data_IF_718231939266
#
_entry.id   IF_718231939266
#
_cell.length_a   1.000
_cell.length_b   1.000
_cell.length_c   1.000
_cell.angle_alpha   90.00
_cell.angle_beta   90.00
_cell.angle_gamma   90.00
#
_symmetry.space_group_name_H-M   'P 1'
#
loop_
_entity.id
_entity.type
_entity.pdbx_description
1 polymer ?
#
# COMPACT_ATOMS: atom_id res chain seq x y z
N UNK A 1 8.84 -11.71 40.40
CA UNK A 1 9.41 -11.54 38.79
C UNK A 1 8.51 -11.54 38.22
N UNK A 2 8.75 -10.11 37.61
CA UNK A 2 7.55 -9.75 36.55
C UNK A 2 7.53 -10.84 35.17
N UNK A 3 6.55 -11.60 34.70
CA UNK A 3 6.47 -12.03 34.08
C UNK A 3 6.03 -11.17 32.27
N UNK A 4 7.46 -11.09 31.51
CA UNK A 4 7.66 -10.55 30.48
C UNK A 4 6.41 -11.12 29.71
N UNK A 5 5.81 -9.92 28.91
CA UNK A 5 4.77 -10.27 28.13
C UNK A 5 5.04 -10.44 26.71
N UNK A 6 4.85 -12.23 26.48
CA UNK A 6 5.46 -12.69 25.34
C UNK A 6 5.15 -12.29 23.85
N UNK A 7 3.78 -11.12 24.05
CA UNK A 7 2.97 -10.68 23.15
C UNK A 7 3.96 -9.61 22.84
N UNK A 8 4.78 -8.89 24.03
CA UNK A 8 4.97 -7.46 23.94
C UNK A 8 6.03 -7.20 22.79
N UNK A 9 6.37 -6.31 22.57
CA UNK A 9 7.57 -5.77 21.01
C UNK A 9 8.66 -6.17 21.51
N UNK A 10 9.65 -7.62 20.79
CA UNK A 10 11.34 -7.64 20.52
C UNK A 10 11.36 -6.36 20.71
N UNK A 11 12.13 -5.85 21.24
CA UNK A 11 13.07 -4.38 20.96
C UNK A 11 14.60 -4.84 20.58
N UNK A 12 14.96 -5.49 21.33
CA UNK A 12 16.22 -6.66 21.70
C UNK A 12 16.81 -7.09 20.25
N UNK A 13 15.77 -8.34 20.24
CA UNK A 13 15.61 -9.05 19.37
C UNK A 13 15.57 -8.30 17.78
N UNK A 14 14.98 -7.42 17.73
CA UNK A 14 14.71 -6.10 16.74
C UNK A 14 15.96 -6.06 16.13
N UNK A 15 16.82 -5.43 17.30
CA UNK A 15 18.28 -4.18 17.60
C UNK A 15 19.43 -5.15 16.62
N UNK A 16 18.98 -6.77 17.29
CA UNK A 16 20.10 -7.55 16.86
C UNK A 16 20.11 -8.31 15.42
N UNK A 17 18.81 -8.18 15.16
CA UNK A 17 19.03 -8.35 13.74
C UNK A 17 18.75 -7.39 12.76
N UNK A 18 19.36 -5.97 12.88
CA UNK A 18 19.02 -4.70 11.96
C UNK A 18 20.27 -5.36 10.64
N UNK A 19 21.20 -5.69 10.84
CA UNK A 19 21.85 -6.53 9.47
C UNK A 19 21.18 -7.16 8.46
N UNK A 20 20.61 -8.15 9.48
CA UNK A 20 19.16 -8.95 8.37
C UNK A 20 18.62 -7.92 7.72
N UNK A 21 17.67 -7.32 8.62
CA UNK A 21 16.89 -6.62 7.99
C UNK A 21 17.47 -5.39 6.65
N UNK A 22 18.41 -5.37 6.87
CA UNK A 22 19.30 -4.01 5.86
C UNK A 22 19.43 -5.17 4.18
N UNK A 23 20.19 -6.20 4.62
CA UNK A 23 20.42 -7.22 3.35
C UNK A 23 18.93 -7.68 2.74
N UNK A 24 17.56 -7.93 3.43
CA UNK A 24 16.45 -8.69 3.16
C UNK A 24 15.60 -7.71 2.33
N UNK A 25 15.74 -6.15 3.18
CA UNK A 25 14.99 -5.49 2.14
C UNK A 25 15.62 -5.06 1.25
N UNK A 26 17.11 -4.87 0.61
CA UNK A 26 17.30 -4.39 -0.25
C UNK A 26 17.32 -5.52 -1.21
N UNK A 27 17.04 -7.38 -0.87
CA UNK A 27 17.20 -7.77 -1.90
C UNK A 27 15.61 -7.97 -2.03
N UNK A 28 14.91 -7.88 -1.11
CA UNK A 28 13.28 -8.15 -1.54
C UNK A 28 13.26 -6.99 -3.00
N UNK A 29 13.56 -5.87 -2.33
CA UNK A 29 12.95 -5.18 -3.30
C UNK A 29 13.78 -5.16 -4.50
N UNK A 30 14.89 -5.21 -4.62
CA UNK A 30 15.26 -5.57 -5.92
C UNK A 30 14.98 -6.56 -7.25
N UNK A 31 14.35 -7.45 -5.86
CA UNK A 31 13.42 -8.79 -6.59
C UNK A 31 12.57 -8.40 -7.13
N UNK A 32 11.66 -7.92 -6.48
CA UNK A 32 10.50 -7.41 -6.94
C UNK A 32 10.79 -6.10 -8.62
N UNK A 33 11.17 -5.03 -8.19
CA UNK A 33 11.60 -4.43 -8.54
C UNK A 33 11.92 -4.38 -10.20
N UNK A 34 13.24 -5.82 -10.69
CA UNK A 34 13.63 -6.24 -11.26
C UNK A 34 12.63 -6.88 -11.62
N UNK A 35 11.90 -8.29 -11.15
CA UNK A 35 10.82 -8.54 -12.15
C UNK A 35 9.68 -7.75 -12.49
N UNK A 36 9.67 -6.83 -11.55
CA UNK A 36 8.35 -5.48 -12.39
C UNK A 36 9.08 -5.42 -13.93
N UNK A 37 10.20 -4.73 -13.61
CA UNK A 37 10.84 -4.33 -15.37
C UNK A 37 10.80 -5.58 -16.39
N UNK A 38 11.67 -6.19 -15.78
CA UNK A 38 11.34 -7.65 -16.74
C UNK A 38 10.44 -8.26 -17.58
N UNK A 39 8.87 -8.91 -16.69
CA UNK A 39 8.05 -9.08 -16.82
C UNK A 39 6.77 -7.59 -17.40
N UNK A 40 7.58 -6.35 -17.33
CA UNK A 40 6.65 -5.45 -18.24
C UNK A 40 6.88 -5.77 -19.27
N UNK A 41 7.78 -6.16 -19.43
CA UNK A 41 8.62 -5.66 -21.31
C UNK A 41 9.07 -7.59 -22.24
N UNK A 42 9.16 -8.10 -21.37
CA UNK A 42 9.25 -9.41 -21.75
C UNK A 42 8.87 -10.22 -21.15
N UNK A 43 7.99 -11.25 -21.81
CA UNK A 43 6.77 -12.54 -21.23
C UNK A 43 8.07 -13.65 -20.83
N UNK A 44 7.82 -14.53 -19.58
CA UNK A 44 8.36 -15.68 -19.47
C UNK A 44 8.32 -16.70 -20.29
N UNK A 45 9.39 -17.53 -20.14
CA UNK A 45 10.21 -18.04 -21.68
C UNK A 45 9.04 -19.15 -21.77
N UNK A 46 8.95 -20.00 -22.66
CA UNK A 46 7.87 -20.91 -22.84
C UNK A 46 9.05 -21.82 -22.05
N UNK A 47 8.57 -22.49 -21.03
CA UNK A 47 9.09 -23.84 -20.01
C UNK A 47 8.68 -25.04 -21.48
N UNK A 48 9.29 -26.02 -21.40
CA UNK A 48 8.99 -27.43 -22.02
C UNK A 48 7.49 -27.99 -21.85
N UNK A 49 7.06 -27.32 -20.45
CA UNK A 49 5.71 -28.01 -19.60
C UNK A 49 4.18 -27.36 -20.35
N UNK A 50 3.96 -27.12 -21.50
CA UNK A 50 2.98 -26.23 -22.54
C UNK A 50 1.60 -26.20 -22.03
N UNK A 51 1.17 -25.82 -20.85
CA UNK A 51 -0.50 -25.88 -21.13
C UNK A 51 -1.26 -24.51 -20.31
N UNK A 52 0.06 -23.38 -19.79
CA UNK A 52 -0.67 -22.14 -19.60
C UNK A 52 -0.32 -21.29 -20.12
N UNK A 53 -1.39 -20.38 -20.82
CA UNK A 53 -0.75 -19.32 -21.66
C UNK A 53 0.35 -18.25 -20.91
N UNK A 54 1.47 -17.84 -21.10
CA UNK A 54 2.49 -17.11 -20.70
C UNK A 54 2.34 -15.43 -21.32
N UNK A 55 2.63 -14.49 -20.83
CA UNK A 55 2.56 -13.39 -21.06
C UNK A 55 2.96 -12.28 -20.47
N UNK A 56 3.60 -10.88 -21.17
CA UNK A 56 4.09 -9.87 -19.76
C UNK A 56 2.87 -9.69 -18.94
N UNK A 57 3.15 -8.74 -17.87
CA UNK A 57 1.92 -8.19 -17.09
C UNK A 57 0.59 -7.84 -17.53
N UNK A 58 1.06 -6.26 -18.94
CA UNK A 58 -0.05 -5.67 -19.30
C UNK A 58 -0.04 -6.78 -20.59
N UNK A 59 0.57 -7.55 -21.38
CA UNK A 59 -0.33 -8.32 -21.92
C UNK A 59 -1.60 -9.16 -21.72
N UNK A 60 -1.29 -9.98 -20.24
CA UNK A 60 -2.24 -10.73 -19.73
C UNK A 60 -3.27 -9.73 -19.24
N UNK A 61 -3.39 -8.39 -19.34
CA UNK A 61 -4.22 -7.63 -18.92
C UNK A 61 -5.27 -7.35 -20.35
N UNK A 62 -4.51 -7.06 -21.15
CA UNK A 62 -5.03 -6.97 -21.96
C UNK A 62 -6.09 -8.10 -23.08
N UNK A 63 -5.64 -9.44 -22.61
CA UNK A 63 -6.23 -10.98 -23.32
C UNK A 63 -7.51 -10.74 -22.16
N UNK A 64 -7.21 -10.06 -20.48
CA UNK A 64 -8.20 -10.47 -19.89
C UNK A 64 -8.97 -9.03 -19.12
N UNK A 65 -10.00 -8.40 -20.30
CA UNK A 65 -10.07 -7.29 -20.07
C UNK A 65 -11.01 -7.35 -18.87
N UNK A 66 -11.12 -6.79 -17.62
CA UNK A 66 -12.49 -6.87 -16.49
C UNK A 66 -12.87 -5.22 -16.07
N UNK A 67 -13.87 -5.04 -15.58
CA UNK A 67 -14.10 -3.98 -14.85
C UNK A 67 -13.53 -3.19 -13.94
N UNK A 68 -12.26 -4.13 -13.54
CA UNK A 68 -11.44 -3.61 -12.70
C UNK A 68 -10.32 -3.69 -13.41
N UNK A 69 -9.74 -3.41 -14.55
CA UNK A 69 -8.70 -3.25 -15.87
C UNK A 69 -8.29 -1.95 -15.39
N UNK A 70 -7.23 -1.64 -15.03
CA UNK A 70 -6.65 0.04 -14.66
C UNK A 70 -5.92 0.13 -15.97
N UNK A 71 -5.61 2.06 -16.20
CA UNK A 71 -5.16 2.11 -17.25
C UNK A 71 -3.37 1.77 -16.91
N UNK A 72 -2.79 1.02 -18.41
CA UNK A 72 -1.66 0.45 -18.18
C UNK A 72 -0.60 2.13 -18.03
N UNK A 73 -0.82 3.57 -18.39
CA UNK A 73 0.17 4.05 -17.83
C UNK A 73 0.11 5.23 -16.30
N UNK A 74 -1.15 5.04 -15.93
CA UNK A 74 -1.31 5.08 -14.42
C UNK A 74 -0.70 3.73 -13.66
N UNK A 75 -1.03 3.00 -13.96
CA UNK A 75 -0.45 1.88 -12.95
C UNK A 75 1.27 2.09 -13.07
N UNK A 76 1.87 2.13 -14.39
CA UNK A 76 3.39 2.43 -14.49
C UNK A 76 3.80 3.57 -13.60
N UNK A 77 3.22 4.73 -13.82
CA UNK A 77 3.73 6.14 -12.64
C UNK A 77 3.00 5.74 -11.53
N UNK A 78 2.03 5.26 -10.77
CA UNK A 78 2.62 4.25 -9.60
C UNK A 78 3.25 3.73 -9.00
N UNK A 79 3.82 2.96 -10.20
CA UNK A 79 4.71 1.69 -9.88
C UNK A 79 6.05 2.53 -9.99
N UNK A 80 6.62 3.74 -10.75
CA UNK A 80 7.57 4.51 -10.54
C UNK A 80 7.88 5.24 -9.55
N UNK A 81 7.03 5.79 -8.95
CA UNK A 81 6.64 6.73 -7.67
C UNK A 81 6.84 6.08 -6.64
N UNK A 82 6.09 4.45 -6.63
CA UNK A 82 6.34 3.58 -5.26
C UNK A 82 7.52 3.21 -5.24
N UNK A 83 8.29 3.06 -6.10
CA UNK A 83 9.87 2.92 -6.37
C UNK A 83 10.56 3.65 -5.75
N UNK A 84 10.71 4.49 -6.34
CA UNK A 84 11.10 5.87 -5.65
C UNK A 84 11.19 6.20 -4.02
N UNK A 85 9.56 6.02 -3.62
CA UNK A 85 9.30 6.46 -2.35
C UNK A 85 9.97 5.19 -1.78
N UNK A 86 9.86 3.90 -2.34
CA UNK A 86 10.58 2.62 -1.32
C UNK A 86 12.00 2.95 -1.07
N UNK A 87 12.78 3.40 -1.90
CA UNK A 87 14.61 4.18 -1.84
C UNK A 87 14.61 4.81 -0.68
N UNK A 88 13.54 6.05 0.02
CA UNK A 88 13.30 6.33 0.88
C UNK A 88 13.46 5.99 2.06
N UNK A 89 12.66 4.61 2.30
CA UNK A 89 12.57 3.46 3.21
C UNK A 89 13.57 2.86 3.39
N UNK A 90 14.46 2.55 2.45
CA UNK A 90 15.74 1.51 2.47
C UNK A 90 16.24 2.85 3.22
N UNK A 91 16.97 4.13 2.68
CA UNK A 91 17.69 4.88 3.21
C UNK A 91 17.62 5.23 4.71
N UNK A 92 16.55 4.94 5.47
CA UNK A 92 16.09 5.36 6.98
C UNK A 92 16.80 4.19 7.49
N UNK A 93 17.10 2.93 6.83
CA UNK A 93 17.59 1.95 7.44
C UNK A 93 19.20 1.77 7.69
N UNK A 94 19.62 3.10 6.76
CA UNK A 94 20.80 3.21 7.17
C UNK A 94 21.72 4.64 7.89
N UNK A 95 20.39 5.36 8.17
CA UNK A 95 20.58 6.29 9.19
C UNK A 95 21.38 6.47 10.21
N UNK A 96 22.39 7.11 10.64
CA UNK A 96 23.08 6.78 11.98
C UNK A 96 22.14 7.19 13.24
N UNK A 97 20.84 8.08 12.72
CA UNK A 97 19.98 8.02 13.86
C UNK A 97 19.58 6.88 14.52
N UNK A 98 19.41 6.46 15.36
CA UNK A 98 18.82 5.30 15.94
C UNK A 98 17.58 5.45 16.31
N UNK A 99 17.07 6.73 16.44
CA UNK A 99 15.50 6.59 16.32
C UNK A 99 14.80 6.53 14.75
N UNK A 100 15.05 6.90 14.18
CA UNK A 100 15.12 6.20 12.66
C UNK A 100 15.00 5.26 11.84
N UNK A 101 16.21 4.01 12.56
CA UNK A 101 16.43 2.70 12.11
C UNK A 101 15.35 2.05 12.85
N UNK A 102 15.05 2.61 14.50
CA UNK A 102 14.00 1.69 15.13
C UNK A 102 12.60 1.41 14.58
N UNK A 103 12.73 3.06 14.07
CA UNK A 103 10.96 2.69 13.45
C UNK A 103 10.71 2.26 12.52
N UNK A 104 12.06 2.32 11.35
CA UNK A 104 12.18 1.61 10.36
C UNK A 104 12.05 0.19 10.21
N UNK A 105 13.21 -0.52 11.28
CA UNK A 105 13.00 -1.51 11.49
C UNK A 105 11.85 -2.49 12.30
N UNK A 106 10.95 -1.76 12.83
CA UNK A 106 9.85 -2.15 13.55
C UNK A 106 8.37 -2.45 12.10
N UNK A 107 8.87 -1.80 10.75
CA UNK A 107 8.04 -1.91 9.58
C UNK A 107 8.59 -2.90 8.31
N UNK A 108 10.13 -3.24 8.92
CA UNK A 108 10.90 -3.76 7.84
C UNK A 108 10.26 -5.82 7.74
N UNK A 109 9.87 -6.00 8.50
CA UNK A 109 9.49 -7.09 8.22
C UNK A 109 8.46 -7.28 7.23
N UNK A 110 7.37 -6.44 7.82
CA UNK A 110 6.02 -6.59 6.26
C UNK A 110 6.88 -5.95 5.12
N UNK A 111 7.37 -4.51 5.16
CA UNK A 111 7.88 -4.46 3.40
C UNK A 111 8.67 -5.49 2.99
N UNK A 112 9.65 -6.29 3.43
CA UNK A 112 10.18 -7.67 2.89
C UNK A 112 8.98 -8.09 2.56
N UNK A 113 7.94 -8.48 2.97
CA UNK A 113 6.62 -9.95 2.98
C UNK A 113 6.15 -9.37 1.60
N UNK A 114 5.63 -7.53 1.52
CA UNK A 114 5.22 -6.99 0.89
C UNK A 114 5.79 -7.39 -0.60
N UNK A 115 7.02 -7.05 -0.48
CA UNK A 115 7.93 -7.58 -2.10
C UNK A 115 8.00 -8.56 -2.67
N UNK A 116 7.94 -9.72 -1.46
CA UNK A 116 8.58 -10.91 -1.35
C UNK A 116 6.77 -11.18 -2.10
N UNK A 117 6.14 -11.39 -1.78
CA UNK A 117 3.90 -11.77 -2.00
C UNK A 117 4.20 -10.74 -3.71
N UNK A 118 4.48 -9.46 -3.55
CA UNK A 118 4.58 -8.72 -4.88
C UNK A 118 5.32 -9.88 -5.89
N UNK A 119 6.37 -10.11 -5.93
CA UNK A 119 7.04 -10.91 -6.60
C UNK A 119 6.63 -12.50 -7.04
N UNK A 120 5.77 -12.57 -5.94
CA UNK A 120 5.24 -13.91 -6.13
C UNK A 120 4.20 -13.62 -7.26
N UNK A 121 3.17 -12.60 -6.77
CA UNK A 121 2.33 -12.54 -7.65
C UNK A 121 2.32 -11.74 -8.71
N UNK A 122 3.41 -11.54 -9.39
CA UNK A 122 4.09 -11.23 -10.88
C UNK A 122 4.11 -12.79 -11.45
N UNK A 123 4.81 -13.41 -10.84
CA UNK A 123 4.97 -14.98 -11.27
C UNK A 123 4.16 -15.74 -11.46
N UNK A 124 3.46 -15.53 -10.68
CA UNK A 124 2.01 -16.54 -10.88
C UNK A 124 0.79 -15.66 -11.73
N UNK A 125 1.00 -14.43 -11.74
CA UNK A 125 0.40 -13.49 -13.05
C UNK A 125 0.76 -13.76 -14.29
N UNK A 126 2.01 -13.77 -14.56
CA UNK A 126 2.77 -13.72 -15.51
C UNK A 126 2.59 -15.02 -16.39
N UNK A 127 1.99 -16.13 -15.73
CA UNK A 127 1.90 -17.79 -16.07
C UNK A 127 0.47 -17.94 -16.24
N UNK A 128 -0.33 -17.18 -16.16
CA UNK A 128 -1.82 -17.18 -16.11
C UNK A 128 -2.22 -18.13 -14.22
N UNK A 129 -2.03 -17.89 -13.67
CA UNK A 129 -2.24 -18.97 -12.74
C UNK A 129 -3.11 -18.36 -11.29
N UNK A 130 -3.95 -17.52 -11.90
CA UNK A 130 -4.79 -16.68 -11.73
C UNK A 130 -5.22 -16.79 -9.84
N UNK A 131 -5.83 -18.06 -9.29
CA UNK A 131 -6.31 -18.78 -8.65
C UNK A 131 -5.24 -18.37 -7.03
N UNK A 132 -3.74 -18.90 -7.85
CA UNK A 132 -2.92 -18.91 -6.93
C UNK A 132 -2.30 -17.17 -6.94
N UNK A 133 -2.78 -16.87 -7.95
CA UNK A 133 -2.41 -15.00 -7.67
C UNK A 133 -3.00 -14.38 -6.69
N UNK A 134 -4.07 -14.79 -6.71
CA UNK A 134 -5.21 -14.04 -5.89
C UNK A 134 -5.08 -14.29 -4.37
N UNK A 135 -4.49 -15.48 -4.08
CA UNK A 135 -3.92 -15.79 -2.79
C UNK A 135 -2.93 -14.78 -2.63
N UNK A 136 -1.82 -14.91 -3.13
CA UNK A 136 -1.00 -14.29 -2.86
C UNK A 136 -1.11 -12.59 -2.82
N UNK A 137 -2.02 -12.10 -3.34
CA UNK A 137 -2.70 -10.59 -3.47
C UNK A 137 -3.55 -10.20 -1.89
N UNK A 138 -4.54 -11.27 -1.80
CA UNK A 138 -5.11 -11.11 -0.45
C UNK A 138 -4.33 -11.39 0.70
N UNK A 139 -3.65 -12.40 0.47
CA UNK A 139 -2.56 -11.93 1.65
C UNK A 139 -1.50 -11.09 2.01
N UNK A 140 -0.88 -10.45 0.55
CA UNK A 140 -0.26 -9.15 1.12
C UNK A 140 -1.65 -7.61 1.39
N UNK A 141 -2.41 -8.00 1.07
CA UNK A 141 -3.63 -7.23 1.31
C UNK A 141 -3.70 -7.21 2.89
N UNK A 142 -4.14 -8.45 3.41
CA UNK A 142 -3.93 -8.65 4.76
C UNK A 142 -2.95 -8.16 5.72
N UNK A 143 -1.98 -8.54 5.17
CA UNK A 143 -0.52 -8.44 5.98
C UNK A 143 -0.72 -6.66 6.09
N UNK A 144 -0.98 -5.59 4.62
CA UNK A 144 -0.79 -4.48 5.40
C UNK A 144 -2.09 -3.69 6.29
N UNK A 145 -3.18 -4.33 6.42
CA UNK A 145 -4.18 -4.01 7.03
C UNK A 145 -3.53 -4.56 8.18
N UNK A 146 -3.30 -5.30 8.57
CA UNK A 146 -2.88 -5.56 10.42
C UNK A 146 -1.73 -4.60 10.34
N UNK A 147 -0.33 -4.44 9.42
CA UNK A 147 0.25 -3.59 9.84
C UNK A 147 -0.07 -1.80 10.15
N UNK A 148 -0.94 -1.47 9.49
CA UNK A 148 -2.15 -0.06 9.55
C UNK A 148 -2.76 -0.22 11.00
N UNK A 149 -3.36 -1.56 11.86
CA UNK A 149 -3.99 -1.80 13.03
C UNK A 149 -2.97 -1.64 13.82
N UNK A 150 -1.49 -2.14 13.60
CA UNK A 150 -0.88 -2.36 14.96
C UNK A 150 0.26 -1.08 14.87
N UNK A 151 0.34 -0.81 13.93
CA UNK A 151 0.95 0.73 13.93
C UNK A 151 -0.08 2.32 13.61
N UNK A 152 -0.91 2.18 14.16
CA UNK A 152 -1.66 3.47 13.96
C UNK A 152 -0.95 5.11 14.34
N UNK A 153 0.18 4.90 13.65
CA UNK A 153 1.37 6.24 13.66
C UNK A 153 0.21 7.04 12.64
N UNK A 154 -0.47 7.32 12.92
CA UNK A 154 -1.18 9.02 12.65
C UNK A 154 0.29 10.12 11.90
N UNK A 155 0.09 9.98 10.05
CA UNK A 155 1.02 10.88 9.51
C UNK A 155 0.73 12.18 10.02
N UNK A 156 1.77 12.59 11.12
CA UNK A 156 1.67 13.97 11.70
C UNK A 156 1.67 15.22 11.06
N UNK A 157 0.65 15.71 10.96
CA UNK A 157 0.08 16.96 10.34
C UNK A 157 0.89 18.13 10.12
N UNK A 158 2.26 18.29 9.58
CA UNK A 158 3.32 19.06 9.45
C UNK A 158 3.52 19.41 7.65
N UNK A 159 2.88 19.45 7.14
CA UNK A 159 3.27 20.74 5.45
C UNK A 159 4.35 21.49 5.90
N UNK A 160 5.55 21.19 5.71
CA UNK A 160 6.18 22.54 6.13
C UNK A 160 5.97 23.72 5.07
N UNK A 161 5.97 24.47 5.68
CA UNK A 161 5.66 25.86 5.18
C UNK A 161 6.70 26.69 4.36
N UNK A 162 8.23 25.50 3.75
CA UNK A 162 8.86 25.75 3.39
C UNK A 162 9.61 24.93 2.53
N UNK A 163 9.77 25.27 1.12
CA UNK A 163 10.61 24.69 0.08
C UNK A 163 11.84 23.97 0.47
N UNK A 164 12.27 23.33 1.11
CA UNK A 164 12.97 22.42 1.08
C UNK A 164 12.32 21.37 1.57
N UNK A 165 12.77 20.66 0.10
CA UNK A 165 12.36 19.40 -0.84
C UNK A 165 12.88 18.14 0.18
N UNK A 166 13.55 18.59 1.79
CA UNK A 166 14.40 17.09 1.96
C UNK A 166 14.66 16.97 3.67
N UNK A 167 13.75 17.78 4.39
CA UNK A 167 13.28 18.05 5.56
C UNK A 167 12.02 17.53 5.65
N UNK A 168 11.44 16.35 5.67
CA UNK A 168 9.89 16.03 6.09
C UNK A 168 9.59 14.70 6.68
N UNK A 169 9.86 15.11 8.06
CA UNK A 169 8.98 14.10 9.07
C UNK A 169 9.77 12.37 8.99
N UNK A 170 10.44 12.19 9.81
CA UNK A 170 11.05 10.71 9.65
C UNK A 170 9.71 9.40 9.41
N UNK A 171 8.71 9.78 9.74
CA UNK A 171 7.53 9.26 9.82
C UNK A 171 6.50 9.05 8.70
N UNK A 172 6.80 9.95 7.92
CA UNK A 172 6.20 9.99 6.55
C UNK A 172 7.23 9.27 5.67
N UNK A 173 8.48 9.34 5.64
CA UNK A 173 9.20 8.63 4.62
C UNK A 173 9.40 7.20 5.45
N UNK A 174 8.65 6.18 5.93
CA UNK A 174 8.35 5.67 6.59
C UNK A 174 7.13 4.72 5.96
N UNK A 175 6.15 5.51 6.66
CA UNK A 175 4.97 5.07 6.35
C UNK A 175 4.42 5.49 4.82
N UNK A 176 4.30 6.43 4.13
CA UNK A 176 4.42 6.50 2.65
C UNK A 176 4.46 4.96 2.18
N UNK A 177 6.10 4.86 1.49
CA UNK A 177 6.46 3.92 0.41
C UNK A 177 6.13 2.13 1.14
N UNK A 178 5.81 2.13 2.97
CA UNK A 178 5.91 0.83 3.50
C UNK A 178 4.37 0.39 3.60
N UNK A 179 3.25 1.23 3.82
CA UNK A 179 2.03 1.33 4.57
C UNK A 179 1.04 1.59 2.68
N UNK A 180 1.15 3.26 3.13
CA UNK A 180 -0.05 3.55 2.36
C UNK A 180 -0.27 3.50 0.54
N UNK A 181 0.89 3.66 0.64
CA UNK A 181 0.83 3.24 -1.28
C UNK A 181 1.08 1.48 -1.36
N UNK A 182 2.15 0.97 -0.86
CA UNK A 182 1.36 -0.84 -0.81
C UNK A 182 0.35 -1.60 -0.46
N UNK A 183 -0.81 -0.64 0.12
CA UNK A 183 -1.86 -1.11 1.00
C UNK A 183 -2.67 -0.61 0.04
N UNK A 184 -3.05 0.52 -0.57
CA UNK A 184 -3.71 1.30 -1.63
C UNK A 184 -3.67 0.30 -2.84
N UNK A 185 -2.44 -0.31 -3.54
CA UNK A 185 -2.36 -1.28 -4.68
C UNK A 185 -2.87 -2.77 -4.37
N UNK A 186 -2.35 -3.26 -3.22
CA UNK A 186 -2.85 -4.38 -2.73
C UNK A 186 -4.35 -4.50 -2.54
N UNK A 187 -5.12 -3.52 -2.21
CA UNK A 187 -6.60 -3.34 -3.15
C UNK A 187 -7.14 -3.56 -4.34
N UNK A 188 -6.55 -2.46 -5.08
CA UNK A 188 -7.04 -2.91 -6.27
C UNK A 188 -6.03 -4.15 -7.02
N UNK A 189 -5.16 -4.62 -6.65
CA UNK A 189 -4.53 -5.78 -7.19
C UNK A 189 -5.56 -6.72 -6.84
N UNK A 190 -6.56 -7.13 -5.70
CA UNK A 190 -7.17 -7.90 -5.40
C UNK A 190 -8.77 -7.96 -6.59
N UNK A 191 -9.27 -6.46 -6.43
CA UNK A 191 -10.43 -5.99 -7.08
C UNK A 191 -10.10 -6.76 -8.88
N UNK A 192 -8.94 -6.25 -8.95
CA UNK A 192 -8.43 -6.71 -10.19
C UNK A 192 -8.08 -8.28 -11.02
N UNK A 193 -7.47 -9.01 -10.07
CA UNK A 193 -7.37 -10.33 -10.34
C UNK A 193 -8.33 -11.08 -9.35
N UNK A 194 -8.71 -10.55 -8.69
CA UNK A 194 -10.15 -11.63 -8.33
C UNK A 194 -11.12 -11.22 -10.01
N UNK A 195 -11.10 -10.39 -10.86
CA UNK A 195 -12.86 -10.22 -11.42
C UNK A 195 -11.82 -11.10 -12.55
N UNK A 196 -10.70 -11.11 -12.76
CA UNK A 196 -10.06 -11.67 -14.03
C UNK A 196 -9.94 -13.42 -13.49
N UNK A 197 -9.77 -13.73 -12.44
CA UNK A 197 -10.22 -14.94 -11.78
C UNK A 197 -11.58 -15.82 -11.92
N UNK A 198 -12.28 -14.76 -11.86
CA UNK A 198 -13.41 -15.05 -11.91
C UNK A 198 -14.33 -15.38 -13.34
N UNK A 199 -13.62 -15.01 -14.41
CA UNK A 199 -14.44 -15.11 -15.75
C UNK A 199 -15.62 -14.16 -15.99
N UNK A 200 -15.62 -13.42 -15.37
CA UNK A 200 -16.78 -12.53 -15.30
C UNK A 200 -17.67 -11.91 -16.50
N UNK A 201 -17.89 -12.28 -17.55
CA UNK A 201 -18.37 -11.85 -18.68
C UNK A 201 -20.12 -11.52 -18.74
N UNK A 202 -20.52 -11.97 -17.93
CA UNK A 202 -22.16 -12.29 -18.14
C UNK A 202 -22.77 -10.48 -17.54
N UNK A 203 -24.18 -10.56 -17.85
CA UNK A 203 -24.73 -9.13 -17.20
C UNK A 203 -24.82 -9.17 -15.31
N UNK A 204 -24.86 -10.03 -14.49
CA UNK A 204 -24.61 -10.39 -13.47
C UNK A 204 -23.44 -9.66 -12.96
N UNK A 205 -22.33 -9.78 -13.49
CA UNK A 205 -21.22 -9.67 -13.29
C UNK A 205 -21.08 -8.20 -13.49
N UNK A 206 -22.14 -7.23 -14.77
CA UNK A 206 -21.69 -5.61 -15.02
C UNK A 206 -22.12 -5.41 -13.43
N UNK A 207 -23.49 -5.59 -12.65
CA UNK A 207 -24.30 -5.18 -11.83
C UNK A 207 -23.38 -5.59 -10.83
N UNK A 208 -22.67 -6.43 -10.24
CA UNK A 208 -21.78 -6.85 -9.35
C UNK A 208 -21.06 -5.89 -9.43
N UNK A 209 -19.79 -5.76 -10.24
CA UNK A 209 -18.96 -4.88 -10.71
C UNK A 209 -19.28 -3.44 -10.05
N UNK A 210 -20.76 -3.08 -10.79
CA UNK A 210 -21.13 -1.76 -10.16
C UNK A 210 -21.42 -1.29 -8.93
N UNK A 211 -21.85 -2.32 -8.03
CA UNK A 211 -21.69 -2.24 -6.41
C UNK A 211 -20.76 -2.66 -5.85
N UNK A 212 -19.55 -3.25 -6.54
CA UNK A 212 -17.84 -3.67 -5.84
C UNK A 212 -16.98 -2.65 -6.27
N UNK A 213 -17.14 -1.56 -7.02
CA UNK A 213 -16.55 -0.23 -7.15
C UNK A 213 -16.39 0.70 -6.36
N UNK A 214 -17.85 0.88 -5.54
CA UNK A 214 -17.72 1.83 -4.72
C UNK A 214 -17.03 0.90 -3.33
N UNK A 215 -17.11 -0.23 -3.13
CA UNK A 215 -15.69 -1.02 -2.15
C UNK A 215 -14.77 0.15 -1.83
N UNK A 216 -14.22 1.03 -3.14
CA UNK A 216 -13.09 1.39 -3.11
C UNK A 216 -13.23 2.86 -2.35
N UNK A 217 -14.30 3.29 -2.82
CA UNK A 217 -14.81 4.68 -1.67
C UNK A 217 -15.01 4.35 -0.44
N UNK A 218 -15.63 2.88 0.07
CA UNK A 218 -15.85 2.91 1.70
C UNK A 218 -14.06 2.58 2.21
N UNK A 219 -13.98 2.11 1.61
CA UNK A 219 -11.91 1.24 1.72
C UNK A 219 -11.05 3.01 1.90
N UNK A 220 -11.00 3.62 0.67
CA UNK A 220 -10.84 5.40 1.25
C UNK A 220 -11.23 5.71 2.66
N UNK A 221 -12.38 5.98 2.21
CA UNK A 221 -13.18 6.55 3.81
C UNK A 221 -13.12 6.14 4.75
N UNK A 222 -12.29 4.62 4.98
CA UNK A 222 -12.29 4.35 6.58
C UNK A 222 -10.76 4.41 6.81
N UNK A 223 -9.81 4.81 5.90
CA UNK A 223 -8.46 5.32 6.10
C UNK A 223 -8.48 6.45 6.64
N UNK A 224 -9.44 7.33 5.90
CA UNK A 224 -9.63 8.82 5.65
C UNK A 224 -10.06 9.13 7.10
N UNK A 225 -10.96 8.26 7.56
CA UNK A 225 -11.64 8.80 8.80
C UNK A 225 -11.12 8.13 9.83
N UNK A 226 -10.81 7.04 10.11
CA UNK A 226 -10.21 6.17 11.23
C UNK A 226 -9.04 6.65 11.60
N UNK A 227 -8.03 6.68 10.57
CA UNK A 227 -6.31 7.48 10.53
C UNK A 227 -6.00 8.05 10.03
N UNK A 228 -6.88 9.17 9.82
CA UNK A 228 -6.92 10.67 9.07
C UNK A 228 -5.79 10.64 8.17
N UNK A 229 -5.64 9.55 7.09
CA UNK A 229 -4.37 9.23 6.26
C UNK A 229 -4.72 9.44 4.82
N UNK A 230 -4.34 10.86 4.43
CA UNK A 230 -4.88 11.77 3.24
C UNK A 230 -3.88 10.96 2.25
N UNK A 231 -2.85 10.50 2.60
CA UNK A 231 -1.86 9.70 1.48
C UNK A 231 -2.27 8.39 0.64
N UNK A 232 -3.30 7.68 1.78
CA UNK A 232 -3.91 6.61 1.26
C UNK A 232 -5.36 7.10 0.51
N UNK A 233 -5.36 8.53 0.26
CA UNK A 233 -6.71 9.02 0.21
C UNK A 233 -6.34 9.37 -1.28
N UNK A 234 -5.22 10.61 -1.73
CA UNK A 234 -4.66 10.71 -3.02
C UNK A 234 -4.02 9.32 -3.86
N UNK A 235 -3.45 8.76 -2.87
CA UNK A 235 -3.20 7.42 -3.90
C UNK A 235 -4.29 6.66 -4.33
N UNK A 236 -5.40 6.18 -3.48
CA UNK A 236 -6.79 6.32 -4.03
C UNK A 236 -7.48 6.52 -5.27
N UNK A 237 -7.51 8.20 -5.24
CA UNK A 237 -7.80 8.93 -6.16
C UNK A 237 -7.48 8.84 -7.52
N UNK A 238 -5.49 8.61 -7.31
CA UNK A 238 -5.10 8.21 -8.68
C UNK A 238 -4.80 7.13 -9.33
N UNK A 239 -5.28 6.41 -8.62
CA UNK A 239 -5.69 4.63 -8.76
C UNK A 239 -7.03 4.42 -9.74
N UNK A 240 -7.89 5.42 -8.72
CA UNK A 240 -9.39 5.16 -9.59
C UNK A 240 -9.75 6.52 -10.52
N UNK A 241 -8.85 7.36 -10.97
CA UNK A 241 -8.66 8.25 -12.03
C UNK A 241 -8.16 6.87 -13.32
N UNK A 242 -7.01 6.00 -12.90
CA UNK A 242 -6.88 4.83 -14.17
C UNK A 242 -7.87 4.05 -14.52
N UNK A 243 -8.18 3.95 -13.54
CA UNK A 243 -9.84 2.78 -13.59
C UNK A 243 -10.75 3.18 -14.46
N UNK A 244 -10.95 4.67 -14.15
CA UNK A 244 -11.83 5.31 -15.18
C UNK A 244 -11.10 5.62 -16.31
N UNK A 245 -10.43 6.23 -16.55
CA UNK A 245 -9.42 6.58 -17.65
C UNK A 245 -9.50 4.75 -18.67
N UNK A 246 -9.09 4.15 -18.10
CA UNK A 246 -9.56 2.18 -18.78
C UNK A 246 -10.54 2.31 -18.84
N UNK A 247 -11.50 2.50 -18.23
CA UNK A 247 -13.10 2.11 -18.18
C UNK A 247 -13.61 3.10 -19.56
N UNK A 248 -13.40 4.47 -19.85
CA UNK A 248 -13.91 5.33 -20.52
C UNK A 248 -13.25 5.00 -22.19
N UNK A 249 -12.24 4.29 -22.60
CA UNK A 249 -11.72 4.08 -23.38
C UNK A 249 -12.13 2.26 -23.79
N UNK A 250 -12.57 1.84 -23.12
CA UNK A 250 -12.66 0.13 -23.53
C UNK A 250 -14.33 0.13 -23.48
N UNK A 251 -15.57 0.59 -22.61
CA UNK A 251 -16.90 1.24 -22.69
C UNK A 251 -17.24 -0.67 -22.21
N UNK A 252 -16.52 -1.69 -21.71
CA UNK A 252 -17.45 -3.02 -21.30
C UNK A 252 -18.42 -2.36 -20.56
N UNK A 253 -18.72 -1.55 -19.74
CA UNK A 253 -19.64 -1.08 -18.79
C UNK A 253 -19.93 0.26 -18.43
N UNK A 254 -21.09 0.32 -19.31
CA UNK A 254 -21.34 1.71 -19.54
C UNK A 254 -21.48 3.29 -18.63
N UNK A 255 -21.75 2.76 -16.98
CA UNK A 255 -21.75 3.20 -15.52
C UNK A 255 -20.33 3.30 -15.19
N UNK A 256 -19.45 2.44 -15.33
CA UNK A 256 -18.64 2.47 -14.95
C UNK A 256 -17.67 3.81 -14.49
N UNK A 257 -17.22 3.89 -15.99
CA UNK A 257 -16.60 4.90 -15.99
C UNK A 257 -16.80 6.25 -14.85
N UNK A 258 -18.53 6.87 -14.83
CA UNK A 258 -18.58 7.75 -14.45
C UNK A 258 -18.55 7.20 -12.80
N UNK A 259 -18.94 6.30 -11.96
CA UNK A 259 -18.32 5.55 -10.80
C UNK A 259 -16.81 6.15 -10.49
N UNK A 260 -16.29 5.47 -11.54
CA UNK A 260 -14.44 5.81 -11.00
C UNK A 260 -14.33 7.15 -10.92
N UNK A 261 -14.51 8.17 -12.25
CA UNK A 261 -14.39 9.44 -11.81
C UNK A 261 -15.06 10.37 -10.66
N UNK A 262 -16.38 9.81 -10.10
CA UNK A 262 -17.02 10.41 -9.07
C UNK A 262 -16.51 9.66 -7.52
N UNK A 263 -16.11 8.48 -7.36
CA UNK A 263 -14.67 7.78 -6.24
C UNK A 263 -13.87 8.99 -6.21
N UNK A 264 -13.17 8.96 -6.80
CA UNK A 264 -11.72 10.14 -7.80
C UNK A 264 -12.50 11.19 -7.08
N UNK A 265 -13.06 12.24 -7.70
CA UNK A 265 -13.67 13.18 -7.07
C UNK A 265 -13.98 13.57 -5.60
N UNK A 266 -14.65 12.42 -5.12
CA UNK A 266 -14.82 12.41 -3.30
C UNK A 266 -13.66 12.50 -2.91
N UNK A 267 -12.67 11.43 -3.06
CA UNK A 267 -12.10 10.68 -2.68
C UNK A 267 -10.72 11.97 -2.45
N UNK A 268 -10.62 11.97 -3.37
CA UNK A 268 -9.66 13.46 -3.90
C UNK A 268 -9.99 14.72 -3.10
N UNK A 269 -11.20 14.98 -2.99
CA UNK A 269 -11.74 16.45 -2.37
C UNK A 269 -11.63 16.24 -0.97
N UNK A 270 -12.18 14.53 -0.51
CA UNK A 270 -11.91 14.51 1.19
C UNK A 270 -10.49 14.44 1.59
N UNK A 271 -9.89 13.62 0.59
CA UNK A 271 -8.24 13.61 0.88
C UNK A 271 -7.44 15.29 0.96
N UNK A 272 -7.63 15.95 0.39
CA UNK A 272 -7.86 17.41 0.41
C UNK A 272 -8.32 17.92 1.84
N UNK A 273 -9.56 17.57 1.88
CA UNK A 273 -10.07 18.15 3.57
C UNK A 273 -9.35 17.79 4.65
N UNK A 274 -8.84 16.70 4.63
CA UNK A 274 -8.10 16.10 5.70
C UNK A 274 -6.43 16.70 5.64
N UNK A 275 -6.19 17.10 4.64
CA UNK A 275 -4.55 17.58 4.38
C UNK A 275 -4.21 19.03 5.02
N UNK A 276 -5.77 19.58 5.33
CA UNK A 276 -5.55 21.32 5.63
C UNK A 276 -5.54 20.99 7.02
N UNK A 277 -4.54 21.96 7.73
CA UNK A 277 -4.43 22.31 9.04
C UNK A 277 -5.86 22.96 8.83
N UNK A 278 -6.82 22.68 10.27
CA UNK A 278 -7.88 23.82 10.61
C UNK A 278 -9.29 23.51 10.24
N UNK A 279 -9.53 22.58 9.21
CA UNK A 279 -10.64 21.93 9.36
C UNK A 279 -11.26 21.11 9.82
N UNK A 280 -10.45 20.28 10.15
CA UNK A 280 -10.42 19.41 11.17
C UNK A 280 -9.41 19.20 12.57
N UNK A 281 -8.62 20.51 12.79
CA UNK A 281 -7.58 20.74 13.37
C UNK A 281 -8.44 20.99 15.07
N UNK A 282 -9.16 20.64 15.49
CA UNK A 282 -9.26 21.22 16.88
C UNK A 282 -9.51 19.81 17.47
N UNK A 283 -8.38 19.76 18.35
CA UNK A 283 -8.52 18.07 19.12
C UNK A 283 -9.17 18.20 19.78
N UNK A 284 -9.99 17.23 19.65
CA UNK A 284 -10.97 16.39 20.65
C UNK A 284 -9.91 16.21 22.49
N UNK A 285 -9.81 17.02 23.11
CA UNK A 285 -8.37 17.35 23.97
C UNK A 285 -8.92 16.05 25.06
N UNK A 286 -9.04 15.23 24.74
CA UNK A 286 -9.46 14.03 26.02
C UNK A 286 -8.05 12.88 25.55
N UNK A 287 -7.27 12.80 24.38
CA UNK A 287 -5.98 12.05 24.34
C UNK A 287 -4.97 12.82 24.36
N UNK A 288 -5.51 13.98 24.31
CA UNK A 288 -3.43 14.38 25.21
C UNK A 288 -3.22 14.85 26.61
N UNK A 289 -4.22 14.09 27.27
CA UNK A 289 -4.18 14.13 28.68
C UNK A 289 -4.01 12.70 29.17
N UNK A 290 -3.98 11.62 28.26
CA UNK A 290 -4.16 10.40 28.66
C UNK A 290 -2.19 9.38 28.91
N UNK A 291 -1.61 10.19 27.87
CA UNK A 291 -0.78 9.88 27.64
C UNK A 291 0.74 9.59 28.45
N UNK A 292 0.78 10.69 28.60
CA UNK A 292 1.69 11.65 29.73
C UNK A 292 1.60 11.37 31.11
N UNK A 293 0.89 10.71 31.45
CA UNK A 293 0.37 10.55 33.53
C UNK A 293 1.05 8.95 33.21
N UNK A 294 1.41 8.36 32.79
CA UNK A 294 2.12 6.68 32.93
C UNK A 294 3.72 6.89 32.60
N UNK A 295 4.32 8.06 32.40
CA UNK A 295 5.51 8.41 32.44
C UNK A 295 6.31 9.27 33.94
N UNK A 296 5.36 9.50 34.93
CA UNK A 296 6.02 10.20 35.85
C UNK A 296 7.35 9.62 36.37
N UNK A 297 8.07 9.69 36.41
CA UNK A 297 9.54 9.34 37.52
C UNK A 297 9.16 9.84 39.13
N UNK A 298 8.59 8.24 39.46
CA UNK A 298 8.40 8.60 41.47
C UNK A 298 10.21 8.52 41.69
N UNK A 299 10.45 9.62 41.62
CA UNK A 299 12.20 9.61 43.00
C UNK A 299 12.02 10.75 43.21
N UNK A 300 11.23 11.36 44.46
CA UNK A 300 11.63 11.91 45.74
C UNK A 300 11.84 11.39 46.64
N UNK A 301 12.68 10.55 46.84
CA UNK A 301 13.48 10.75 48.41
C UNK A 301 14.54 11.52 48.42
N UNK A 302 14.29 12.62 49.34
CA UNK A 302 15.23 13.27 50.10
C UNK A 302 14.93 13.62 51.28
N UNK A 303 15.76 13.00 52.12
CA UNK A 303 15.72 13.09 54.06
C UNK A 303 15.86 14.40 54.10
#
# INVERSE_FOLDING_TARGET
MAFSNPFSRDVEGTRRNIPAYRALTIISWLLSFVAAIIYTITPPGHGHHGHWATGTIFGISKAHITPFTLDHVFVSIYWVVLFCNQISFIVQLFRRDEAAVTAAASVGSHFILFNLFQFCWIMLWTHSLFIWSELFAVLNFLQLVLLYLRNPTTPRQVIPSTLTCFDTNIHRLVHVPAAAMPLTWSFFLVLWNGSVMVGCHGLACRVLANIAIWGIAVFAGFFLVVFKDYHVGFATAFLAAGLGVSQFFVKIIALQWIFAFTIMAIVFLFSLAVAVPGIYGRETGVEARGGDRERAPLLREDN
#
